data_IF_804718713205
#
_entry.id   IF_804718713205
#
_cell.length_a   1.000
_cell.length_b   1.000
_cell.length_c   1.000
_cell.angle_alpha   90.00
_cell.angle_beta   90.00
_cell.angle_gamma   90.00
#
_symmetry.space_group_name_H-M   'P 1'
#
loop_
_entity.id
_entity.type
_entity.pdbx_description
1 polymer ?
#
# COMPACT_ATOMS: atom_id res chain seq x y z
N UNK A 1 -15.77 -2.81 -1.78
CA UNK A 1 -15.35 -1.06 -2.24
C UNK A 1 -16.41 -1.46 -3.67
N UNK A 2 -16.73 -2.53 -4.25
CA UNK A 2 -17.68 -3.18 -5.40
C UNK A 2 -18.94 -2.39 -5.45
N UNK A 3 -19.26 -2.47 -4.64
CA UNK A 3 -20.77 -1.49 -4.36
C UNK A 3 -20.96 -0.22 -4.51
N UNK A 4 -19.51 0.52 -3.86
CA UNK A 4 -19.61 1.97 -3.70
C UNK A 4 -19.89 2.69 -5.15
N UNK A 5 -20.15 3.79 -5.15
CA UNK A 5 -20.47 4.41 -6.83
C UNK A 5 -19.05 4.46 -7.55
N UNK A 6 -19.23 4.09 -8.51
CA UNK A 6 -18.27 4.05 -9.84
C UNK A 6 -17.51 5.90 -9.86
N UNK A 7 -17.95 6.44 -9.60
CA UNK A 7 -17.94 8.26 -9.95
C UNK A 7 -17.09 8.72 -9.50
N UNK A 8 -16.72 8.71 -8.08
CA UNK A 8 -15.58 9.35 -6.78
C UNK A 8 -14.42 9.39 -7.04
N UNK A 9 -13.90 10.63 -7.64
CA UNK A 9 -12.45 10.63 -7.67
C UNK A 9 -11.55 9.91 -7.09
N UNK A 10 -11.91 9.57 -5.65
CA UNK A 10 -11.33 8.98 -5.34
C UNK A 10 -11.29 7.26 -5.40
N UNK A 11 -11.85 6.69 -5.97
CA UNK A 11 -12.04 5.46 -6.71
C UNK A 11 -10.17 5.25 -6.98
N UNK A 12 -10.31 6.58 -8.18
CA UNK A 12 -8.56 5.57 -8.63
C UNK A 12 -7.67 5.93 -7.76
N UNK A 13 -7.67 6.38 -7.06
CA UNK A 13 -6.06 6.68 -5.32
C UNK A 13 -6.51 5.71 -4.23
N UNK A 14 -7.45 4.95 -4.77
CA UNK A 14 -7.51 3.32 -3.83
C UNK A 14 -6.85 2.26 -4.47
N UNK A 15 -6.25 1.30 -4.14
CA UNK A 15 -5.82 -0.35 -4.46
C UNK A 15 -6.88 -0.53 -5.03
N UNK A 16 -7.18 -1.36 -6.75
CA UNK A 16 -8.13 -2.27 -7.59
C UNK A 16 -7.60 -3.33 -6.65
N UNK A 17 -8.97 -4.20 -6.75
CA UNK A 17 -9.03 -5.65 -6.74
C UNK A 17 -9.06 -6.33 -7.96
N UNK A 18 -8.24 -6.50 -8.83
CA UNK A 18 -8.71 -7.10 -10.40
C UNK A 18 -9.43 -8.56 -10.25
N UNK A 19 -9.07 -9.47 -9.40
CA UNK A 19 -9.00 -10.57 -9.32
C UNK A 19 -9.23 -11.56 -7.72
N UNK A 20 -9.84 -12.41 -7.73
CA UNK A 20 -9.77 -13.09 -6.24
C UNK A 20 -10.00 -14.74 -6.60
N UNK A 21 -8.90 -15.59 -6.26
CA UNK A 21 -9.16 -16.76 -6.46
C UNK A 21 -7.78 -17.82 -5.42
N UNK A 22 -8.38 -18.72 -5.32
CA UNK A 22 -7.79 -20.21 -4.54
C UNK A 22 -6.74 -20.66 -5.43
N UNK A 23 -5.98 -21.03 -4.85
CA UNK A 23 -4.59 -22.36 -5.23
C UNK A 23 -4.17 -22.99 -4.31
N UNK A 24 -4.76 -24.41 -4.57
CA UNK A 24 -4.06 -25.60 -3.56
C UNK A 24 -2.69 -25.29 -3.68
N UNK A 25 -2.34 -25.01 -2.24
CA UNK A 25 -0.87 -25.83 -1.91
C UNK A 25 -0.83 -27.14 -1.60
N UNK A 26 0.56 -27.27 -0.87
CA UNK A 26 1.16 -28.74 -0.34
C UNK A 26 -0.15 -29.15 0.57
N UNK A 27 -0.52 -28.18 1.88
CA UNK A 27 -1.24 -28.95 2.87
C UNK A 27 -2.43 -28.22 3.09
N UNK A 28 -2.98 -26.70 2.27
CA UNK A 28 -3.78 -26.03 2.35
C UNK A 28 -4.34 -24.95 1.09
N UNK A 29 -5.57 -24.41 0.79
CA UNK A 29 -5.76 -23.10 -0.26
C UNK A 29 -4.82 -22.18 0.20
N UNK A 30 -4.73 -21.01 -0.90
CA UNK A 30 -4.36 -20.01 -0.58
C UNK A 30 -4.89 -19.44 -0.95
N UNK A 31 -5.28 -18.30 -0.64
CA UNK A 31 -6.41 -17.20 -1.14
C UNK A 31 -5.07 -16.31 -1.74
N UNK A 32 -5.21 -16.12 -3.28
CA UNK A 32 -4.87 -15.12 -3.86
C UNK A 32 -5.17 -13.82 -4.03
N UNK A 33 -5.33 -12.36 -4.65
CA UNK A 33 -5.37 -11.19 -4.69
C UNK A 33 -4.44 -10.61 -6.10
N UNK A 34 -5.35 -10.45 -6.87
CA UNK A 34 -4.94 -9.97 -8.03
C UNK A 34 -4.84 -8.89 -8.28
N UNK A 35 -3.84 -7.68 -8.54
CA UNK A 35 -3.99 -6.27 -8.62
C UNK A 35 -2.95 -5.77 -10.00
N UNK A 36 -3.31 -4.54 -10.06
CA UNK A 36 -2.43 -3.56 -11.26
C UNK A 36 -0.67 -3.77 -10.60
N UNK A 37 0.24 -4.04 -11.18
CA UNK A 37 1.51 -3.51 -10.96
C UNK A 37 1.61 -2.18 -10.48
N UNK A 38 2.36 -1.85 -9.54
CA UNK A 38 2.62 -0.72 -8.96
C UNK A 38 4.29 -0.49 -9.09
N UNK A 39 4.80 0.72 -8.71
CA UNK A 39 6.10 0.71 -8.55
C UNK A 39 6.06 0.83 -7.24
N UNK A 40 7.18 1.17 -6.54
CA UNK A 40 7.64 1.75 -5.44
C UNK A 40 6.71 2.79 -4.19
N UNK A 41 7.33 2.46 -2.92
CA UNK A 41 6.20 2.88 -1.72
C UNK A 41 6.97 4.27 -1.59
N UNK A 42 5.83 5.00 -1.13
CA UNK A 42 6.42 6.48 -1.08
C UNK A 42 7.53 6.67 0.48
N UNK A 43 7.88 5.63 1.01
CA UNK A 43 8.75 4.81 1.80
C UNK A 43 9.80 5.19 1.21
N UNK A 44 10.00 4.18 0.16
CA UNK A 44 11.04 3.45 -0.64
C UNK A 44 11.92 4.34 -1.30
N UNK A 45 10.75 5.26 -2.10
CA UNK A 45 11.03 6.91 -2.93
C UNK A 45 11.86 7.80 -2.30
N UNK A 46 11.30 7.58 -0.71
CA UNK A 46 11.70 8.89 -0.28
C UNK A 46 13.46 8.18 0.39
N UNK A 47 13.69 7.01 0.66
CA UNK A 47 14.60 6.11 0.88
C UNK A 47 15.92 6.68 -0.57
N UNK A 48 15.62 6.48 -1.54
CA UNK A 48 16.48 6.75 -2.88
C UNK A 48 16.89 8.24 -3.01
N UNK A 49 16.27 9.11 -1.81
CA UNK A 49 16.77 10.41 -1.70
C UNK A 49 17.68 10.35 -0.58
N UNK A 50 19.03 11.07 -1.27
CA UNK A 50 20.21 10.53 0.47
C UNK A 50 19.80 11.48 1.37
N UNK A 51 19.33 12.75 1.46
CA UNK A 51 18.76 13.33 2.07
C UNK A 51 17.55 12.94 3.06
N UNK A 52 16.47 11.51 2.55
CA UNK A 52 15.42 11.17 2.84
C UNK A 52 14.29 12.16 3.29
N UNK A 53 14.65 13.47 2.34
CA UNK A 53 12.74 14.25 2.00
C UNK A 53 12.73 14.08 0.49
N UNK A 54 11.24 14.48 1.00
CA UNK A 54 10.58 14.72 -0.88
C UNK A 54 10.80 16.09 -1.00
N UNK A 55 10.77 16.65 -2.18
CA UNK A 55 10.19 18.18 -2.39
C UNK A 55 8.90 18.10 -1.92
N UNK A 56 8.59 19.31 -1.29
CA UNK A 56 6.87 19.79 -0.99
C UNK A 56 5.92 19.67 -2.35
N UNK A 57 6.68 19.51 -3.68
CA UNK A 57 5.41 19.67 -4.70
C UNK A 57 5.32 18.15 -4.44
N UNK A 58 6.30 17.13 -4.62
CA UNK A 58 5.80 15.34 -4.55
C UNK A 58 4.96 15.28 -3.31
N UNK A 59 5.05 16.17 -2.29
CA UNK A 59 4.26 15.68 -0.82
C UNK A 59 2.75 16.07 -1.11
N UNK A 60 2.65 17.37 -1.99
CA UNK A 60 1.71 17.77 -1.85
C UNK A 60 0.72 16.91 -2.99
N UNK A 61 1.49 16.49 -3.82
CA UNK A 61 0.59 15.49 -4.77
C UNK A 61 0.22 14.27 -4.22
N UNK A 62 1.10 13.69 -3.40
CA UNK A 62 0.80 12.70 -2.70
C UNK A 62 -0.16 12.66 -1.34
N UNK A 63 0.09 13.85 -0.83
CA UNK A 63 -1.10 13.88 -0.49
C UNK A 63 -2.80 14.31 -0.02
N UNK A 64 -2.62 14.84 -1.73
CA UNK A 64 -3.96 15.15 -2.42
C UNK A 64 -5.00 13.99 -2.81
N UNK A 65 -3.81 13.36 -3.72
CA UNK A 65 -3.84 11.64 -4.07
C UNK A 65 -5.29 10.70 -2.55
N UNK A 66 -3.84 10.98 -1.20
CA UNK A 66 -4.23 10.19 -0.43
C UNK A 66 -5.65 10.87 0.41
N UNK A 67 -6.03 12.24 0.24
CA UNK A 67 -7.02 12.75 0.87
C UNK A 67 -8.45 12.40 0.27
N UNK A 68 -8.31 12.36 -1.43
CA UNK A 68 -9.02 11.79 -2.40
C UNK A 68 -9.55 10.40 -2.48
N UNK A 69 -8.44 9.16 -1.80
CA UNK A 69 -8.97 8.12 -1.21
C UNK A 69 -9.70 8.13 -0.10
N UNK A 70 -9.11 8.78 1.03
CA UNK A 70 -10.02 9.01 2.34
C UNK A 70 -11.23 9.30 1.90
N UNK A 71 -11.57 10.47 1.43
CA UNK A 71 -12.76 10.82 1.23
C UNK A 71 -13.54 9.67 0.70
N UNK A 72 -13.42 8.98 -0.35
CA UNK A 72 -13.77 8.19 -0.73
C UNK A 72 -14.27 6.38 0.26
N UNK A 73 -12.99 6.39 1.11
CA UNK A 73 -13.16 5.16 1.61
C UNK A 73 -14.50 5.53 2.47
N UNK A 74 -14.11 7.08 3.16
CA UNK A 74 -14.94 7.28 4.88
C UNK A 74 -16.14 7.26 4.08
N UNK A 75 -16.42 8.00 3.06
CA UNK A 75 -17.67 8.69 2.77
C UNK A 75 -18.62 7.43 1.81
N UNK A 76 -18.17 6.27 1.11
CA UNK A 76 -19.07 5.64 -0.28
C UNK A 76 -18.35 4.42 0.48
N UNK A 77 -17.42 3.92 1.15
CA UNK A 77 -17.30 2.98 0.88
C UNK A 77 -17.17 2.24 2.71
N UNK A 78 -17.74 3.20 3.38
CA UNK A 78 -17.56 3.36 5.33
C UNK A 78 -16.74 2.07 5.55
N UNK A 79 -15.92 2.96 5.46
CA UNK A 79 -13.86 1.99 5.70
C UNK A 79 -13.16 3.31 6.66
N UNK A 80 -12.42 2.50 7.48
CA UNK A 80 -11.22 2.81 8.22
C UNK A 80 -10.11 2.00 8.11
N UNK A 81 -8.94 2.70 7.18
CA UNK A 81 -7.60 2.40 6.79
C UNK A 81 -7.22 1.75 8.25
N UNK A 82 -7.11 2.36 8.78
CA UNK A 82 -6.45 2.32 10.24
C UNK A 82 -4.63 1.92 10.45
N UNK A 83 -3.84 1.76 9.39
CA UNK A 83 -2.56 1.73 9.28
C UNK A 83 -1.94 2.50 7.76
N UNK A 84 -2.22 3.63 7.84
CA UNK A 84 -1.79 4.54 7.17
C UNK A 84 -0.68 5.09 7.47
N UNK A 85 0.48 4.88 6.55
CA UNK A 85 1.25 5.40 6.72
C UNK A 85 2.16 5.41 5.13
N UNK A 86 3.53 5.81 5.17
CA UNK A 86 3.97 6.26 3.56
C UNK A 86 4.74 4.90 3.00
N UNK A 87 4.73 3.32 3.86
CA UNK A 87 5.15 2.36 3.10
C UNK A 87 3.66 1.63 2.65
N UNK A 88 2.02 2.15 3.15
CA UNK A 88 1.41 1.78 2.22
C UNK A 88 0.90 2.64 0.79
N UNK A 89 1.28 3.36 0.93
CA UNK A 89 1.25 4.58 -0.02
C UNK A 89 2.30 4.15 -1.16
N UNK A 90 1.29 3.94 -2.45
CA UNK A 90 2.89 3.22 -3.30
C UNK A 90 2.76 4.12 -4.87
N UNK A 91 3.53 4.14 -5.57
CA UNK A 91 2.99 4.88 -6.81
C UNK A 91 2.97 3.93 -8.05
N UNK A 92 1.55 4.80 -8.94
CA UNK A 92 1.62 3.95 -10.23
C UNK A 92 2.51 3.70 -11.16
N UNK A 93 3.19 2.78 -11.70
CA UNK A 93 3.82 2.69 -13.13
C UNK A 93 2.77 3.06 -14.27
N UNK A 94 3.66 4.19 -15.63
CA UNK A 94 2.45 3.78 -17.04
C UNK A 94 3.69 3.51 -17.85
N UNK A 95 5.05 3.04 -17.45
CA UNK A 95 5.91 2.09 -18.27
C UNK A 95 6.13 0.67 -17.51
N UNK A 96 5.74 -0.09 -18.59
CA UNK A 96 5.93 -1.20 -18.08
C UNK A 96 7.40 -1.88 -18.19
N UNK A 97 7.96 -1.13 -19.11
CA UNK A 97 9.26 -1.61 -19.53
C UNK A 97 10.41 -1.81 -18.24
N UNK A 98 9.35 -1.02 -16.80
CA UNK A 98 10.41 -1.37 -15.60
C UNK A 98 10.71 -2.97 -15.45
N UNK A 99 8.81 -3.81 -15.71
CA UNK A 99 8.79 -5.02 -15.51
C UNK A 99 9.81 -6.02 -16.60
N UNK A 100 9.77 -5.81 -17.67
CA UNK A 100 10.40 -6.32 -18.81
C UNK A 100 12.11 -6.29 -18.27
N UNK A 101 12.43 -5.07 -18.07
CA UNK A 101 13.83 -4.86 -17.48
C UNK A 101 14.33 -5.94 -16.19
N UNK A 102 13.25 -6.09 -15.39
CA UNK A 102 13.95 -6.70 -14.09
C UNK A 102 13.56 -8.35 -14.54
N UNK A 103 12.62 -8.86 -15.66
CA UNK A 103 12.73 -9.95 -16.01
C UNK A 103 14.13 -10.10 -16.61
N UNK A 104 14.46 -9.36 -17.56
CA UNK A 104 15.82 -9.84 -18.48
C UNK A 104 16.59 -9.59 -17.53
N UNK A 105 17.36 -8.71 -16.30
CA UNK A 105 18.15 -8.95 -15.69
C UNK A 105 18.02 -10.09 -14.79
N UNK A 106 17.04 -10.60 -14.77
CA UNK A 106 17.15 -12.19 -13.23
C UNK A 106 17.33 -13.30 -14.21
N UNK A 107 17.03 -13.39 -15.48
CA UNK A 107 17.46 -13.90 -16.56
C UNK A 107 18.73 -14.05 -16.96
N UNK A 108 19.78 -12.93 -16.89
CA UNK A 108 20.98 -12.62 -17.48
C UNK A 108 21.84 -12.89 -16.19
N UNK A 109 21.50 -12.57 -15.56
CA UNK A 109 22.38 -12.23 -13.88
C UNK A 109 21.33 -12.56 -13.00
N UNK A 110 21.13 -14.05 -12.35
CA UNK A 110 20.06 -13.93 -11.72
C UNK A 110 20.45 -13.64 -9.99
N UNK A 111 19.77 -13.25 -8.95
CA UNK A 111 20.01 -12.68 -8.02
C UNK A 111 20.66 -13.72 -7.04
N UNK A 112 21.65 -13.43 -6.08
CA UNK A 112 21.64 -14.64 -5.04
C UNK A 112 20.22 -15.30 -3.94
N UNK A 113 20.66 -16.49 -4.34
CA UNK A 113 19.18 -17.36 -3.37
C UNK A 113 19.85 -17.97 -2.41
N UNK A 114 19.29 -18.43 -1.69
CA UNK A 114 19.69 -19.56 -0.46
C UNK A 114 18.34 -20.55 -0.55
N UNK A 115 18.65 -21.76 -0.70
CA UNK A 115 17.93 -23.23 -0.50
C UNK A 115 17.86 -23.63 0.82
N UNK A 116 16.58 -23.71 1.77
CA UNK A 116 16.28 -24.23 2.92
C UNK A 116 16.71 -25.39 2.74
N UNK A 117 17.16 -26.31 3.64
CA UNK A 117 17.48 -27.87 3.02
C UNK A 117 16.32 -29.02 3.51
N UNK A 118 15.26 -28.23 4.26
CA UNK A 118 14.58 -28.92 5.20
C UNK A 118 13.26 -28.81 4.07
N UNK A 119 12.79 -27.97 3.15
CA UNK A 119 11.76 -27.97 2.47
C UNK A 119 11.16 -27.37 1.26
N UNK A 120 12.81 -27.50 1.04
CA UNK A 120 13.24 -27.30 -0.44
C UNK A 120 13.06 -25.35 -1.12
N UNK A 121 12.37 -24.87 -0.22
CA UNK A 121 12.35 -23.22 -0.02
C UNK A 121 13.44 -22.36 -0.48
N UNK A 122 13.40 -22.00 -1.65
CA UNK A 122 14.44 -20.78 -2.32
C UNK A 122 13.70 -19.46 -1.53
N UNK A 123 14.58 -18.61 -1.06
CA UNK A 123 14.57 -17.73 -0.15
C UNK A 123 15.67 -16.75 -1.37
N UNK A 124 14.99 -15.76 -2.21
CA UNK A 124 15.68 -14.76 -3.34
C UNK A 124 16.01 -13.38 -2.18
N UNK A 125 17.18 -12.87 -2.63
CA UNK A 125 17.35 -11.69 -2.75
C UNK A 125 17.13 -10.69 -3.47
N UNK A 126 16.00 -9.40 -2.31
CA UNK A 126 14.98 -8.20 -3.60
C UNK A 126 15.80 -8.21 -4.11
N UNK A 127 15.83 -7.75 -5.48
CA UNK A 127 15.96 -6.56 -6.47
C UNK A 127 14.94 -5.53 -6.68
N UNK A 128 15.87 -4.15 -6.87
CA UNK A 128 15.24 -2.68 -7.17
C UNK A 128 14.67 -3.01 -8.37
N UNK A 129 13.82 -2.28 -8.52
CA UNK A 129 13.25 -1.86 -9.91
C UNK A 129 13.71 -0.70 -10.05
N UNK A 130 14.60 -0.66 -11.34
CA UNK A 130 14.43 0.81 -11.88
C UNK A 130 13.66 1.83 -11.48
N UNK A 131 14.26 2.93 -11.76
CA UNK A 131 13.08 4.67 -11.77
C UNK A 131 12.69 4.49 -13.22
N UNK A 132 11.37 4.46 -13.23
CA UNK A 132 10.35 4.87 -14.49
C UNK A 132 10.80 5.74 -15.13
N UNK A 133 10.32 5.77 -16.34
CA UNK A 133 10.53 6.77 -17.45
C UNK A 133 9.30 8.23 -16.98
N UNK A 134 7.88 7.06 -16.51
CA UNK A 134 6.71 8.18 -15.98
C UNK A 134 6.13 7.08 -14.81
N UNK A 135 6.19 8.16 -13.86
CA UNK A 135 5.95 7.55 -12.47
C UNK A 135 4.11 7.85 -12.78
N UNK A 136 3.53 6.85 -12.11
CA UNK A 136 1.50 7.10 -12.16
C UNK A 136 1.60 7.45 -10.85
N UNK A 137 0.24 7.52 -11.21
CA UNK A 137 -0.44 8.50 -9.40
C UNK A 137 -0.23 7.41 -8.62
N UNK A 138 -0.18 8.10 -6.80
CA UNK A 138 -0.14 7.41 -6.11
C UNK A 138 -1.36 6.87 -5.26
N UNK A 139 -1.20 5.50 -4.86
CA UNK A 139 -2.44 4.91 -4.45
C UNK A 139 -2.29 4.11 -3.50
N UNK A 140 -3.29 4.47 -2.25
CA UNK A 140 -3.50 3.94 -0.80
C UNK A 140 -3.97 2.40 -1.24
N UNK A 141 -2.78 1.59 -0.42
CA UNK A 141 -2.67 -0.02 -0.72
C UNK A 141 -2.75 -0.31 0.51
N UNK A 142 -2.82 -1.82 0.95
CA UNK A 142 -2.75 -2.46 1.84
C UNK A 142 -4.31 -2.32 3.06
N UNK A 143 -5.02 -3.61 3.19
CA UNK A 143 -6.60 -3.29 3.81
C UNK A 143 -6.39 -4.21 4.54
N UNK A 144 -5.08 -4.64 4.95
CA UNK A 144 -5.52 -6.15 6.16
C UNK A 144 -5.45 -5.82 7.11
N UNK A 145 -5.92 -4.29 7.51
CA UNK A 145 -6.22 -3.93 8.75
C UNK A 145 -7.05 -2.65 8.67
N UNK A 146 -7.62 -2.71 7.32
CA UNK A 146 -8.70 -1.68 7.60
C UNK A 146 -10.38 -2.18 7.83
N UNK A 147 -10.96 -1.73 8.64
CA UNK A 147 -12.26 -1.87 9.28
C UNK A 147 -13.52 -0.60 8.58
N UNK A 148 -14.87 -1.72 9.30
CA UNK A 148 -16.45 -0.99 8.73
C UNK A 148 -16.31 -0.18 9.48
N UNK A 149 -16.47 1.41 9.34
CA UNK A 149 -16.46 2.43 10.44
C UNK A 149 -17.74 2.96 11.00
N UNK A 150 -19.10 2.40 10.78
CA UNK A 150 -19.84 2.22 11.48
C UNK A 150 -20.41 1.51 12.19
N UNK A 151 -19.08 1.39 12.63
CA UNK A 151 -19.26 0.29 14.42
C UNK A 151 -18.65 0.75 15.19
N UNK A 152 -18.95 0.59 16.54
CA UNK A 152 -18.17 0.90 17.63
C UNK A 152 -17.24 0.49 18.19
N UNK A 153 -15.78 1.23 17.85
CA UNK A 153 -14.42 0.80 18.20
C UNK A 153 -13.60 1.29 19.42
N UNK A 154 -13.04 0.72 19.88
CA UNK A 154 -12.31 0.61 20.98
C UNK A 154 -10.97 -0.20 20.93
N UNK A 155 -10.81 -0.54 20.32
CA UNK A 155 -9.57 -1.71 19.70
C UNK A 155 -8.29 -1.20 19.30
N UNK A 156 -7.37 -1.86 19.99
CA UNK A 156 -5.36 -1.25 19.63
C UNK A 156 -5.16 -1.40 18.00
N UNK A 157 -5.74 -0.64 17.22
CA UNK A 157 -4.87 -0.02 15.81
C UNK A 157 -3.98 0.94 15.77
N UNK A 158 -3.48 1.00 14.09
CA UNK A 158 -2.12 1.85 14.33
C UNK A 158 -0.59 1.52 14.31
N UNK A 159 0.16 1.36 13.70
CA UNK A 159 1.66 1.44 14.01
C UNK A 159 1.95 2.23 15.36
N UNK A 160 2.79 2.29 16.14
CA UNK A 160 3.42 2.72 16.98
C UNK A 160 3.53 4.35 17.39
N UNK A 161 4.44 4.97 15.72
CA UNK A 161 4.19 6.40 15.63
C UNK A 161 3.66 6.92 15.08
N UNK A 162 2.55 6.15 14.34
CA UNK A 162 1.36 7.07 14.10
C UNK A 162 -0.10 6.90 14.62
N UNK A 163 0.02 6.65 15.97
CA UNK A 163 -1.07 5.84 16.71
C UNK A 163 -1.58 7.41 17.22
N UNK A 164 -2.96 7.25 17.03
CA UNK A 164 -3.48 8.62 17.33
C UNK A 164 -4.35 8.32 18.91
N UNK A 165 -4.50 9.80 19.46
CA UNK A 165 -4.47 9.68 21.03
C UNK A 165 -5.96 8.94 21.43
N UNK A 166 -6.97 8.83 20.80
CA UNK A 166 -8.30 8.22 21.13
C UNK A 166 -7.70 6.45 21.49
N UNK A 167 -6.98 6.31 20.31
CA UNK A 167 -6.57 5.02 20.52
C UNK A 167 -5.77 4.25 21.67
N UNK A 168 -4.66 5.37 22.29
CA UNK A 168 -3.35 4.95 23.17
C UNK A 168 -4.61 5.45 24.45
N UNK A 169 -5.37 6.04 24.56
CA UNK A 169 -5.97 5.97 25.73
C UNK A 169 -7.28 5.00 25.90
N UNK A 170 -7.35 3.92 24.86
CA UNK A 170 -8.55 2.98 24.90
C UNK A 170 -9.96 3.67 24.93
N UNK A 171 -10.27 4.89 24.23
CA UNK A 171 -11.03 5.48 24.00
C UNK A 171 -11.95 4.79 22.49
N UNK A 172 -13.31 5.48 22.87
CA UNK A 172 -13.89 5.25 21.46
C UNK A 172 -13.04 5.91 20.05
N UNK A 173 -13.15 5.22 19.04
CA UNK A 173 -12.41 6.38 17.72
C UNK A 173 -13.31 6.00 16.70
N UNK A 174 -13.05 6.74 15.43
CA UNK A 174 -13.70 6.61 14.15
C UNK A 174 -13.15 7.20 13.42
N UNK A 175 -13.47 7.38 12.14
CA UNK A 175 -12.42 7.60 10.36
C UNK A 175 -11.44 8.84 11.04
N UNK A 176 -11.69 9.62 11.85
CA UNK A 176 -10.65 10.49 12.39
C UNK A 176 -9.22 9.76 12.52
N UNK A 177 -9.57 8.63 12.86
CA UNK A 177 -7.45 7.93 13.38
C UNK A 177 -6.84 8.27 12.13
N UNK A 178 -7.23 7.89 10.90
CA UNK A 178 -6.91 8.43 9.87
C UNK A 178 -6.02 9.64 8.94
N UNK A 179 -6.87 10.48 9.68
CA UNK A 179 -6.33 11.91 9.53
C UNK A 179 -5.21 11.76 10.31
N UNK A 180 -5.42 11.45 11.54
CA UNK A 180 -4.38 11.73 12.67
C UNK A 180 -2.99 10.90 11.76
N UNK A 181 -3.01 9.61 11.70
CA UNK A 181 -2.11 8.76 10.55
C UNK A 181 -1.46 9.62 9.37
N UNK A 182 -1.66 10.61 8.66
CA UNK A 182 -1.39 11.65 8.00
C UNK A 182 -0.89 12.62 8.46
N UNK A 183 -1.37 13.25 9.36
CA UNK A 183 -0.33 13.85 9.91
C UNK A 183 0.67 13.84 10.66
N UNK A 184 0.67 12.37 11.06
CA UNK A 184 2.14 11.98 11.64
C UNK A 184 2.91 12.22 10.75
N UNK A 185 2.90 11.64 9.33
CA UNK A 185 3.57 11.20 8.40
C UNK A 185 4.03 12.60 7.17
N UNK A 186 3.65 13.64 7.99
CA UNK A 186 4.10 14.74 7.10
C UNK A 186 5.08 15.56 8.33
#
# INVERSE_FOLDING_TARGET
>A
MDQAPKGHPGRKAVRTLLDAFYIDGPEDKHQCLVHPPLWESVLTFLRRNPVERLPSAVIAFVLRRLFLALDYMHTECNIVQTDIKADNIMFGINDDSVFTDFEEEELQQPIPRKEEDMDGRTVYMSRKLRIPADVGDPVLCDFGSAVLGDQHHAEFIQPNIYRAPEVILGAPWTYSVDIWNVGCMV
#
